data_IF_234700642628
#
_entry.id   IF_234700642628
#
_cell.length_a   1.000
_cell.length_b   1.000
_cell.length_c   1.000
_cell.angle_alpha   90.00
_cell.angle_beta   90.00
_cell.angle_gamma   90.00
#
_symmetry.space_group_name_H-M   'P 1'
#
loop_
_entity.id
_entity.type
_entity.pdbx_description
1 polymer ?
#
# COMPACT_ATOMS: atom_id res chain seq x y z
N UNK A 1 -0.14 9.36 -12.17
CA UNK A 1 -0.30 8.11 -11.63
C UNK A 1 1.10 8.05 -10.64
N UNK A 2 0.84 7.61 -8.81
CA UNK A 2 1.44 7.82 -8.40
C UNK A 2 1.72 6.94 -7.41
N UNK A 3 2.64 6.72 -6.88
CA UNK A 3 3.05 5.49 -5.55
C UNK A 3 2.33 4.70 -5.06
N UNK A 4 1.83 5.83 -4.07
CA UNK A 4 1.05 5.59 -3.69
C UNK A 4 -0.69 4.68 -3.94
N UNK A 5 -0.93 5.44 -5.26
CA UNK A 5 -2.15 4.70 -5.53
C UNK A 5 -1.57 3.45 -6.27
N UNK A 6 -0.42 3.40 -6.64
CA UNK A 6 -0.02 1.78 -7.71
C UNK A 6 0.02 1.30 -6.25
N UNK A 7 0.50 1.23 -5.27
CA UNK A 7 0.76 0.52 -3.85
C UNK A 7 -0.90 0.07 -3.58
N UNK A 8 -1.71 1.29 -3.36
CA UNK A 8 -3.08 0.66 -3.55
C UNK A 8 -3.98 -0.46 -4.35
N UNK A 9 -3.63 -0.11 -5.38
CA UNK A 9 -4.22 -1.05 -6.34
C UNK A 9 -3.56 -2.65 -6.49
N UNK A 10 -2.05 -2.44 -6.14
CA UNK A 10 -1.85 -4.13 -5.43
C UNK A 10 -2.39 -4.22 -4.04
N UNK A 11 -2.52 -3.18 -3.59
CA UNK A 11 -3.39 -4.61 -2.06
C UNK A 11 -4.65 -4.45 -2.09
N UNK A 12 -5.34 -4.32 -2.93
CA UNK A 12 -6.76 -4.81 -3.56
C UNK A 12 -6.59 -5.69 -4.20
N UNK A 13 -6.01 -6.01 -5.47
CA UNK A 13 -5.67 -7.34 -5.89
C UNK A 13 -5.08 -8.49 -4.76
N UNK A 14 -4.43 -7.85 -4.06
CA UNK A 14 -4.01 -9.16 -3.47
C UNK A 14 -5.35 -9.58 -2.30
N UNK A 15 -5.97 -9.07 -1.81
CA UNK A 15 -7.00 -9.25 -1.47
C UNK A 15 -8.21 -9.85 -1.71
N UNK A 16 -8.38 -9.62 -2.98
CA UNK A 16 -8.83 -9.90 -4.24
C UNK A 16 -8.65 -11.63 -4.55
N UNK A 17 -7.34 -11.90 -4.54
CA UNK A 17 -6.93 -13.06 -4.55
C UNK A 17 -6.55 -14.01 -3.69
N UNK A 18 -6.74 -13.23 -2.62
CA UNK A 18 -7.25 -13.71 -1.55
C UNK A 18 -8.25 -14.79 -1.35
N UNK A 19 -9.56 -13.53 -1.18
CA UNK A 19 -10.87 -14.26 -1.43
C UNK A 19 -11.23 -15.37 -2.49
N UNK A 20 -10.59 -15.25 -3.51
CA UNK A 20 -10.85 -16.74 -4.59
C UNK A 20 -9.81 -17.74 -3.97
N UNK A 21 -9.01 -17.48 -3.45
CA UNK A 21 -7.63 -18.60 -3.16
C UNK A 21 -8.44 -20.02 -2.30
N UNK A 22 -8.57 -21.15 -2.75
CA UNK A 22 -9.36 -22.21 -1.35
C UNK A 22 -7.92 -22.92 -0.62
N UNK A 23 -6.86 -22.59 -0.94
CA UNK A 23 -5.80 -22.44 0.36
C UNK A 23 -6.13 -21.87 1.36
N UNK A 24 -5.80 -22.35 2.53
CA UNK A 24 -6.14 -21.10 3.75
C UNK A 24 -4.73 -20.40 3.94
N UNK A 25 -3.91 -21.32 3.58
CA UNK A 25 -2.27 -21.02 4.07
C UNK A 25 -2.05 -19.56 2.82
N UNK A 26 -2.17 -20.17 1.47
CA UNK A 26 -1.99 -19.09 0.55
C UNK A 26 -2.85 -17.92 0.37
N UNK A 27 -4.18 -18.07 0.80
CA UNK A 27 -5.38 -16.79 1.28
C UNK A 27 -4.37 -15.91 2.47
N UNK A 28 -3.98 -16.43 3.42
CA UNK A 28 -3.32 -15.90 4.40
C UNK A 28 -2.20 -15.12 3.94
N UNK A 29 -1.39 -15.90 3.33
CA UNK A 29 -0.02 -14.98 2.75
C UNK A 29 -0.47 -13.87 1.87
N UNK A 30 -2.03 -14.26 0.82
CA UNK A 30 -2.16 -13.10 0.09
C UNK A 30 -2.62 -11.67 0.66
N UNK A 31 -3.43 -12.22 1.98
CA UNK A 31 -4.00 -10.86 2.68
C UNK A 31 -2.35 -10.27 3.59
N UNK A 32 -1.94 -11.16 3.89
CA UNK A 32 -0.38 -10.35 4.31
C UNK A 32 0.35 -8.99 3.77
N UNK A 33 0.29 -10.31 2.18
CA UNK A 33 0.91 -9.20 1.15
C UNK A 33 -0.15 -7.67 1.06
N UNK A 34 -1.39 -7.89 0.96
CA UNK A 34 -2.07 -6.75 1.03
C UNK A 34 -1.93 -5.73 2.12
N UNK A 35 -1.78 -5.84 3.05
CA UNK A 35 -1.11 -5.43 4.66
C UNK A 35 -0.24 -4.54 4.64
N UNK A 36 0.64 -4.92 3.76
CA UNK A 36 2.56 -4.76 3.08
C UNK A 36 2.37 -3.55 2.38
N UNK A 37 1.66 -3.78 1.34
CA UNK A 37 0.89 -2.58 0.74
C UNK A 37 0.39 -1.90 0.89
N UNK A 38 -0.64 -1.77 1.94
CA UNK A 38 -1.16 -0.52 2.38
C UNK A 38 -0.18 0.24 3.30
N UNK A 39 0.46 -0.92 4.06
CA UNK A 39 1.57 0.31 4.85
C UNK A 39 2.54 1.22 4.20
N UNK A 40 2.88 0.48 3.48
CA UNK A 40 3.71 0.88 2.08
C UNK A 40 2.98 2.38 1.81
N UNK A 41 1.92 2.10 1.21
CA UNK A 41 1.18 3.43 0.60
C UNK A 41 0.91 4.76 0.94
N UNK A 42 0.59 4.26 2.74
CA UNK A 42 0.91 5.43 3.64
C UNK A 42 2.25 6.14 4.27
N UNK A 43 2.64 5.36 4.33
CA UNK A 43 4.42 5.41 4.44
C UNK A 43 5.07 6.50 3.12
N UNK A 44 4.66 6.16 2.27
CA UNK A 44 4.80 7.27 0.77
C UNK A 44 3.98 8.53 0.67
N UNK A 45 3.01 8.56 1.27
CA UNK A 45 2.08 9.72 1.33
C UNK A 45 2.62 10.42 2.77
N UNK A 46 3.10 9.80 4.12
CA UNK A 46 3.63 10.75 5.08
C UNK A 46 4.73 11.03 4.24
N UNK A 47 5.50 10.70 3.55
CA UNK A 47 6.80 11.30 2.89
C UNK A 47 6.73 11.74 1.97
N UNK A 48 5.88 11.99 1.52
CA UNK A 48 5.17 13.23 0.05
C UNK A 48 4.70 14.44 0.94
N UNK A 49 4.34 14.42 2.40
CA UNK A 49 3.78 15.41 3.05
C UNK A 49 5.05 15.77 3.70
N UNK A 50 5.79 15.05 4.37
CA UNK A 50 7.08 15.79 5.09
C UNK A 50 7.79 16.70 4.30
N UNK A 51 8.24 16.29 2.72
CA UNK A 51 8.63 17.25 1.79
C UNK A 51 8.35 18.16 1.63
N UNK A 52 6.57 18.12 1.06
CA UNK A 52 5.95 19.22 1.27
C UNK A 52 6.37 20.49 2.50
N UNK A 53 6.20 20.00 3.60
CA UNK A 53 6.00 20.92 4.47
C UNK A 53 7.54 21.68 4.79
N UNK A 54 8.52 20.49 4.73
CA UNK A 54 9.80 21.37 4.85
C UNK A 54 10.57 21.81 3.37
N UNK A 55 9.84 22.17 2.41
CA UNK A 55 9.40 22.73 1.41
C UNK A 55 9.15 24.14 1.33
N UNK A 56 7.74 24.46 2.09
CA UNK A 56 7.21 25.57 2.44
C UNK A 56 7.72 26.25 3.77
N UNK A 57 8.92 25.73 4.65
CA UNK A 57 8.80 26.06 5.67
C UNK A 57 10.75 27.07 5.26
N UNK A 58 11.16 26.50 4.06
CA UNK A 58 12.28 27.37 3.90
C UNK A 58 12.30 28.19 2.50
N UNK A 59 11.22 28.63 2.06
CA UNK A 59 10.46 29.62 0.73
C UNK A 59 10.04 30.43 2.09
#
# INVERSE_FOLDING_TARGET
>A
MGVAKDLKKQAETAERAAGRTVDEFAANQMKTLAEAFRAQAEVVKRNKKKKKDELHRKG
#
